data_IF_902701511263
#
_entry.id   IF_902701511263
#
_cell.length_a   1.000
_cell.length_b   1.000
_cell.length_c   1.000
_cell.angle_alpha   90.00
_cell.angle_beta   90.00
_cell.angle_gamma   90.00
#
_symmetry.space_group_name_H-M   'P 1'
#
loop_
_entity.id
_entity.type
_entity.pdbx_description
1 polymer ?
#
# COMPACT_ATOMS: atom_id res chain seq x y z
N UNK A 1 -0.57 68.06 7.76
CA UNK A 1 -1.48 66.99 7.87
C UNK A 1 -1.55 66.83 6.37
N UNK A 2 -0.52 65.58 6.03
CA UNK A 2 -0.45 65.17 4.22
C UNK A 2 -0.83 63.32 4.35
N UNK A 3 -2.38 63.25 3.92
CA UNK A 3 -2.38 62.19 3.68
C UNK A 3 -1.72 61.98 2.17
N UNK A 4 -0.94 60.34 1.92
CA UNK A 4 -0.73 60.18 1.17
C UNK A 4 -1.48 58.75 0.30
N UNK A 5 -1.94 58.42 -0.13
CA UNK A 5 -2.62 57.30 -0.53
C UNK A 5 -1.84 56.29 -0.95
N UNK A 6 -2.01 55.05 -0.75
CA UNK A 6 -1.61 53.37 -0.34
C UNK A 6 -2.29 53.16 -1.86
N UNK A 7 -1.20 53.03 -2.52
CA UNK A 7 -1.57 52.44 -4.39
C UNK A 7 -1.15 50.90 -4.34
N UNK A 8 -2.57 50.00 -4.16
CA UNK A 8 -2.39 48.45 -4.30
C UNK A 8 -2.44 48.35 -5.26
N UNK A 9 -1.44 48.35 -5.95
CA UNK A 9 -1.32 47.22 -7.41
C UNK A 9 -1.65 46.19 -7.49
N UNK A 10 -3.02 45.58 -7.86
CA UNK A 10 -3.35 44.06 -8.21
C UNK A 10 -2.70 44.13 -9.49
N UNK A 11 -1.77 43.06 -9.91
CA UNK A 11 -1.22 42.44 -10.89
C UNK A 11 -1.41 40.67 -10.72
N UNK A 12 -2.30 40.34 -11.20
CA UNK A 12 -2.55 39.48 -12.28
C UNK A 12 -2.05 37.97 -11.87
N UNK A 13 -3.02 37.04 -11.92
CA UNK A 13 -3.12 35.88 -12.07
C UNK A 13 -1.47 35.32 -12.69
N UNK A 14 -0.94 34.58 -11.80
CA UNK A 14 0.26 33.70 -11.79
C UNK A 14 -0.26 32.52 -11.51
N UNK A 15 0.00 31.41 -12.13
CA UNK A 15 -0.09 29.82 -12.05
C UNK A 15 0.95 29.74 -11.01
N UNK A 16 0.06 28.66 -10.07
CA UNK A 16 0.89 28.37 -8.28
C UNK A 16 0.97 27.35 -9.08
N UNK A 17 2.51 26.86 -9.65
CA UNK A 17 3.40 25.60 -9.53
C UNK A 17 3.75 25.60 -8.20
N UNK A 18 2.58 24.51 -7.54
CA UNK A 18 2.53 23.87 -6.27
C UNK A 18 4.43 23.29 -5.86
N UNK A 19 5.26 23.89 -5.61
CA UNK A 19 6.61 23.30 -5.47
C UNK A 19 6.13 22.89 -3.82
N UNK A 20 5.83 21.60 -3.76
CA UNK A 20 6.60 21.17 -2.71
C UNK A 20 7.59 21.02 -2.21
N UNK A 21 7.62 22.60 -1.68
CA UNK A 21 9.01 22.65 -0.77
C UNK A 21 8.30 22.71 0.87
N UNK A 22 8.58 21.52 1.56
CA UNK A 22 8.62 21.71 2.91
C UNK A 22 8.62 22.67 3.73
N UNK A 23 7.34 22.54 4.73
CA UNK A 23 7.86 24.04 5.79
C UNK A 23 8.62 25.07 5.99
N UNK A 24 9.44 24.94 5.21
CA UNK A 24 11.27 25.69 5.68
C UNK A 24 10.78 27.57 5.99
N UNK A 25 10.21 27.58 4.66
CA UNK A 25 9.45 29.38 4.69
C UNK A 25 8.84 29.62 5.49
N UNK A 26 7.77 29.15 5.71
CA UNK A 26 7.13 29.50 7.20
C UNK A 26 7.20 29.39 8.17
N UNK A 27 8.24 28.01 8.81
CA UNK A 27 8.88 28.46 9.92
C UNK A 27 10.18 29.66 10.16
N UNK A 28 10.90 29.91 9.10
CA UNK A 28 11.58 30.91 8.86
C UNK A 28 11.26 32.00 9.08
N UNK A 29 9.98 31.98 8.75
CA UNK A 29 8.98 33.57 9.06
C UNK A 29 8.59 33.40 10.51
N UNK A 30 8.04 32.32 11.31
CA UNK A 30 7.83 32.21 12.75
C UNK A 30 8.91 32.36 13.40
N UNK A 31 10.13 32.27 13.25
CA UNK A 31 10.96 31.97 13.83
C UNK A 31 11.92 33.26 14.07
N UNK A 32 12.23 34.25 12.72
CA UNK A 32 12.35 35.70 12.77
C UNK A 32 11.20 36.61 13.31
N UNK A 33 9.65 36.24 13.04
CA UNK A 33 8.82 36.56 14.18
C UNK A 33 8.92 36.40 15.84
N UNK A 34 9.91 35.50 16.15
CA UNK A 34 9.84 34.65 17.91
C UNK A 34 9.41 34.22 18.06
N UNK A 35 8.56 33.57 17.38
CA UNK A 35 7.67 32.21 18.10
C UNK A 35 8.11 31.52 18.54
N UNK A 36 9.51 31.37 18.63
CA UNK A 36 10.14 29.76 19.15
C UNK A 36 10.62 30.54 20.07
N UNK A 37 10.31 31.62 20.48
CA UNK A 37 10.72 32.21 22.41
C UNK A 37 9.07 32.74 22.89
N UNK A 38 7.72 32.27 22.26
CA UNK A 38 6.74 32.22 22.94
C UNK A 38 6.58 30.71 23.90
N UNK A 39 5.63 31.52 24.92
CA UNK A 39 5.87 30.30 26.14
C UNK A 39 5.03 29.27 25.94
N UNK A 40 3.74 29.80 25.51
CA UNK A 40 3.09 28.02 24.56
C UNK A 40 3.77 27.61 23.85
N UNK A 41 4.22 27.86 22.45
CA UNK A 41 5.04 26.85 20.98
C UNK A 41 6.10 26.73 22.08
N UNK A 42 6.94 26.77 22.98
CA UNK A 42 7.40 26.27 23.97
C UNK A 42 7.24 24.92 24.72
N UNK A 43 6.40 24.91 25.49
CA UNK A 43 5.46 24.11 25.81
C UNK A 43 5.33 23.08 25.04
N UNK A 44 4.47 23.71 24.09
CA UNK A 44 4.10 22.79 23.02
C UNK A 44 5.04 21.54 22.23
N UNK A 45 6.01 22.36 21.77
CA UNK A 45 7.90 22.21 21.31
C UNK A 45 7.97 20.71 22.36
N UNK A 46 8.18 21.31 23.67
CA UNK A 46 8.29 20.24 24.64
C UNK A 46 7.86 18.78 24.72
N UNK A 47 6.43 19.02 24.39
CA UNK A 47 5.51 18.08 24.88
C UNK A 47 5.60 17.42 23.88
N UNK A 48 5.51 17.92 22.66
CA UNK A 48 5.82 16.94 21.20
C UNK A 48 7.32 15.93 21.23
N UNK A 49 8.63 16.66 21.72
CA UNK A 49 9.76 16.26 21.64
C UNK A 49 9.77 15.21 22.66
N UNK A 50 9.20 15.12 23.61
CA UNK A 50 8.93 13.99 24.59
C UNK A 50 7.90 13.31 24.01
N UNK A 51 7.32 12.91 23.31
CA UNK A 51 6.37 12.33 22.58
C UNK A 51 7.16 11.49 21.78
N UNK A 52 8.24 12.26 21.07
CA UNK A 52 8.81 11.88 19.78
C UNK A 52 9.89 10.89 20.38
N UNK A 53 10.63 11.26 21.26
CA UNK A 53 11.97 10.14 21.88
C UNK A 53 11.20 9.29 22.39
N UNK A 54 10.36 9.39 23.70
CA UNK A 54 9.53 8.31 24.19
C UNK A 54 9.07 6.81 23.41
N UNK A 55 8.44 7.35 22.04
CA UNK A 55 8.72 6.74 20.78
C UNK A 55 9.26 6.20 20.09
N UNK A 56 10.51 6.79 19.94
CA UNK A 56 11.65 6.07 19.42
C UNK A 56 12.41 5.55 20.02
N UNK A 57 12.50 6.05 21.56
CA UNK A 57 13.40 5.05 22.65
C UNK A 57 12.96 3.54 22.45
N UNK A 58 11.31 3.40 22.90
CA UNK A 58 10.82 1.93 22.73
C UNK A 58 11.13 1.28 21.35
N UNK A 59 11.18 1.96 20.03
CA UNK A 59 11.22 1.73 19.10
C UNK A 59 12.71 0.95 18.41
N UNK A 60 13.60 1.69 19.63
CA UNK A 60 14.82 1.15 19.74
C UNK A 60 15.37 0.08 20.01
N UNK A 61 14.50 0.01 21.41
CA UNK A 61 14.47 -1.41 22.00
C UNK A 61 13.56 -2.41 21.74
N UNK A 62 12.74 -2.25 20.41
CA UNK A 62 12.07 -3.63 19.51
C UNK A 62 12.86 -3.98 18.89
N UNK A 63 13.79 -3.43 18.49
CA UNK A 63 15.28 -3.98 17.09
C UNK A 63 14.86 -5.22 17.01
N UNK A 64 14.77 -6.09 16.28
CA UNK A 64 15.64 -7.77 16.38
C UNK A 64 14.74 -8.06 17.36
N UNK A 65 14.10 -7.71 18.00
CA UNK A 65 13.31 -8.62 19.50
C UNK A 65 12.10 -9.45 18.75
N UNK A 66 11.36 -9.24 17.38
CA UNK A 66 10.23 -9.75 17.02
C UNK A 66 10.18 -10.65 15.48
N UNK A 67 10.31 -11.91 15.57
CA UNK A 67 10.37 -12.31 14.32
C UNK A 67 8.98 -13.38 13.80
N UNK A 68 8.87 -13.94 13.18
CA UNK A 68 7.47 -14.53 12.58
C UNK A 68 7.97 -15.80 11.90
N UNK A 69 7.98 -16.81 12.24
CA UNK A 69 8.25 -18.31 12.12
C UNK A 69 7.27 -18.68 10.71
N UNK A 70 7.59 -19.53 9.84
CA UNK A 70 7.13 -20.52 8.94
C UNK A 70 6.07 -21.16 9.63
N UNK A 71 6.41 -21.86 10.89
CA UNK A 71 5.40 -22.98 11.50
C UNK A 71 4.40 -21.92 12.20
N UNK A 72 4.50 -20.57 12.72
CA UNK A 72 3.69 -20.12 12.99
C UNK A 72 2.55 -19.06 12.59
N UNK A 73 2.89 -19.07 10.94
CA UNK A 73 1.87 -18.63 10.01
C UNK A 73 1.20 -19.92 9.87
N UNK A 74 1.85 -20.95 9.33
CA UNK A 74 0.78 -22.50 9.23
C UNK A 74 -0.31 -22.40 10.35
N UNK A 75 0.09 -22.77 11.31
CA UNK A 75 -0.61 -22.47 13.25
C UNK A 75 -1.77 -21.60 13.05
N UNK A 76 -1.25 -20.27 12.61
CA UNK A 76 -2.43 -19.33 12.24
C UNK A 76 -3.63 -19.99 11.49
N UNK A 77 -2.61 -20.27 10.02
CA UNK A 77 -3.88 -20.65 9.04
C UNK A 77 -5.24 -21.53 9.94
N UNK A 78 -4.22 -22.99 9.80
CA UNK A 78 -5.16 -23.66 10.46
C UNK A 78 -6.10 -23.36 11.68
N UNK A 79 -5.92 -22.97 12.98
CA UNK A 79 -6.52 -22.28 13.85
C UNK A 79 -7.76 -21.40 13.16
N UNK A 80 -7.68 -21.16 11.86
CA UNK A 80 -8.05 -19.44 11.65
C UNK A 80 -8.77 -19.49 9.91
N UNK A 81 -8.83 -20.76 9.51
CA UNK A 81 -9.39 -21.41 8.48
C UNK A 81 -10.63 -21.14 7.78
N UNK A 82 -11.47 -21.07 8.44
CA UNK A 82 -13.17 -20.61 8.34
C UNK A 82 -12.80 -18.71 7.84
N UNK A 83 -11.43 -18.26 8.22
CA UNK A 83 -11.34 -16.65 8.08
C UNK A 83 -11.26 -16.53 6.25
N UNK A 84 -10.84 -17.43 6.11
CA UNK A 84 -9.67 -17.85 4.83
C UNK A 84 -11.17 -17.91 3.35
N UNK A 85 -11.84 -18.59 3.76
CA UNK A 85 -13.25 -18.78 2.89
C UNK A 85 -13.50 -17.77 2.21
N UNK A 86 -13.52 -17.69 0.81
CA UNK A 86 -13.54 -16.50 -0.60
C UNK A 86 -15.47 -16.19 -0.05
N UNK A 87 -15.62 -14.87 -0.06
CA UNK A 87 -16.96 -14.68 0.73
C UNK A 87 -17.74 -13.89 -0.89
N UNK A 88 -16.83 -13.83 -1.98
CA UNK A 88 -17.52 -14.00 -3.68
C UNK A 88 -16.35 -14.64 -4.39
N UNK A 89 -16.91 -15.08 -5.49
CA UNK A 89 -15.88 -15.70 -6.74
C UNK A 89 -14.92 -14.90 -7.19
N UNK A 90 -13.87 -15.32 -7.25
CA UNK A 90 -12.43 -14.74 -7.11
C UNK A 90 -11.41 -15.04 -8.20
N UNK A 91 -10.99 -14.14 -9.27
CA UNK A 91 -10.24 -14.97 -9.99
C UNK A 91 -8.42 -14.88 -10.02
N UNK A 92 -7.53 -15.60 -10.42
CA UNK A 92 -6.23 -15.44 -10.22
C UNK A 92 -6.08 -14.51 -11.59
N UNK A 93 -5.28 -13.26 -11.47
CA UNK A 93 -5.05 -12.89 -12.66
C UNK A 93 -3.87 -12.10 -13.21
N UNK A 94 -3.24 -12.34 -14.25
CA UNK A 94 -1.86 -11.52 -14.71
C UNK A 94 -2.63 -10.28 -15.20
N UNK A 95 -1.98 -9.13 -15.05
CA UNK A 95 -2.17 -7.42 -15.52
C UNK A 95 -1.05 -7.33 -16.38
N UNK A 96 -0.90 -7.01 -18.12
CA UNK A 96 0.26 -6.33 -18.20
C UNK A 96 -0.15 -5.30 -18.93
N UNK A 97 0.74 -3.79 -18.49
CA UNK A 97 -0.06 -2.75 -19.06
C UNK A 97 1.20 -2.51 -19.97
N UNK A 98 0.50 -1.70 -21.04
CA UNK A 98 0.85 -1.17 -22.35
C UNK A 98 0.76 0.03 -22.93
N UNK A 99 1.81 0.94 -23.39
CA UNK A 99 1.24 1.90 -23.69
C UNK A 99 0.62 1.49 -25.29
N UNK A 100 0.81 1.29 -25.82
CA UNK A 100 0.68 1.11 -27.38
C UNK A 100 -0.41 -0.73 -27.33
N UNK A 101 -1.06 -0.43 -28.20
CA UNK A 101 -1.74 -1.36 -28.59
C UNK A 101 -1.19 -2.67 -29.55
N UNK A 102 -0.19 -2.08 -30.36
CA UNK A 102 0.41 -3.62 -31.06
C UNK A 102 1.61 -4.05 -30.12
N UNK A 103 2.49 -3.62 -28.99
CA UNK A 103 2.92 -4.60 -27.85
C UNK A 103 1.73 -5.11 -27.07
N UNK A 104 0.36 -4.82 -27.13
CA UNK A 104 -0.51 -5.61 -26.06
C UNK A 104 -1.04 -6.63 -27.02
N UNK A 105 -1.25 -6.31 -28.48
CA UNK A 105 -1.16 -7.50 -28.88
C UNK A 105 -0.22 -8.98 -28.97
N UNK A 106 0.93 -8.36 -29.56
CA UNK A 106 1.75 -9.18 -28.92
C UNK A 106 2.07 -10.06 -28.10
N UNK A 107 1.64 -9.72 -26.84
CA UNK A 107 1.94 -10.37 -25.46
C UNK A 107 0.61 -11.19 -25.49
N UNK A 108 -0.64 -11.00 -26.20
CA UNK A 108 -1.87 -12.05 -26.03
C UNK A 108 -1.54 -12.60 -27.02
N UNK A 109 -0.79 -12.89 -28.32
CA UNK A 109 -0.32 -13.92 -29.04
C UNK A 109 0.42 -14.72 -28.68
N UNK A 110 1.52 -14.36 -27.96
CA UNK A 110 2.53 -15.09 -27.66
C UNK A 110 2.12 -16.04 -26.21
N UNK A 111 0.73 -15.46 -25.34
CA UNK A 111 0.28 -16.25 -24.46
C UNK A 111 -0.80 -17.44 -24.81
N UNK A 112 -1.24 -17.06 -26.25
CA UNK A 112 -2.33 -18.03 -26.92
C UNK A 112 -2.03 -19.12 -27.71
N UNK A 113 -0.69 -18.59 -28.77
CA UNK A 113 0.33 -19.77 -29.48
C UNK A 113 0.57 -20.75 -28.62
N UNK A 114 0.94 -20.50 -27.39
CA UNK A 114 1.52 -21.76 -26.71
C UNK A 114 0.91 -22.56 -25.80
N UNK A 115 -0.08 -22.92 -26.19
CA UNK A 115 -1.20 -23.50 -25.56
C UNK A 115 -1.07 -23.38 -23.71
N UNK A 116 -0.81 -22.62 -23.24
CA UNK A 116 -0.67 -22.53 -21.88
C UNK A 116 0.96 -23.17 -21.50
N UNK A 117 1.25 -23.93 -22.50
CA UNK A 117 2.72 -24.20 -21.68
C UNK A 117 2.98 -23.51 -20.83
N UNK A 118 3.40 -23.88 -19.74
CA UNK A 118 4.11 -23.33 -18.50
C UNK A 118 5.46 -22.63 -18.69
N UNK A 119 6.51 -23.55 -19.71
CA UNK A 119 7.61 -22.91 -19.29
C UNK A 119 7.52 -21.66 -20.63
N UNK A 120 6.76 -21.56 -21.58
CA UNK A 120 7.29 -20.49 -22.54
C UNK A 120 6.27 -19.42 -21.51
N UNK A 121 5.11 -19.66 -20.85
CA UNK A 121 4.16 -18.51 -20.35
C UNK A 121 5.26 -17.76 -19.25
N UNK A 122 6.02 -19.16 -18.65
CA UNK A 122 7.29 -18.05 -17.44
C UNK A 122 8.29 -17.29 -18.25
N UNK A 123 8.47 -17.50 -18.98
CA UNK A 123 9.62 -16.83 -20.25
C UNK A 123 8.96 -15.29 -20.72
N UNK A 124 7.47 -15.60 -20.82
CA UNK A 124 6.70 -14.02 -21.05
C UNK A 124 6.53 -13.49 -19.89
N UNK A 125 6.27 -14.08 -18.66
CA UNK A 125 6.09 -13.49 -17.86
C UNK A 125 7.23 -12.89 -17.50
N UNK A 126 8.41 -13.31 -17.09
CA UNK A 126 9.80 -13.06 -16.74
C UNK A 126 10.31 -11.66 -17.73
N UNK A 127 9.78 -11.94 -18.88
CA UNK A 127 10.25 -11.05 -20.08
C UNK A 127 9.68 -9.49 -19.45
N UNK A 128 8.09 -9.35 -19.46
CA UNK A 128 7.19 -8.06 -18.92
C UNK A 128 6.54 -8.29 -17.84
N UNK A 129 7.13 -8.60 -16.73
CA UNK A 129 7.21 -8.35 -15.12
C UNK A 129 5.22 -7.87 -15.14
N UNK A 130 4.18 -8.94 -15.82
CA UNK A 130 3.31 -8.09 -15.14
C UNK A 130 2.57 -8.32 -13.46
N UNK A 131 1.43 -7.75 -13.37
CA UNK A 131 1.29 -7.58 -11.97
C UNK A 131 0.49 -9.02 -11.92
N UNK A 132 0.64 -9.67 -10.58
CA UNK A 132 -0.28 -11.25 -10.82
C UNK A 132 -1.29 -10.30 -9.46
N UNK A 133 -2.21 -10.68 -9.69
CA UNK A 133 -3.08 -10.28 -8.44
C UNK A 133 -4.81 -10.58 -8.37
N UNK A 134 -5.16 -10.78 -7.06
CA UNK A 134 -6.83 -11.58 -7.04
C UNK A 134 -7.44 -10.78 -7.25
N UNK A 135 -8.89 -10.91 -8.03
CA UNK A 135 -9.64 -9.66 -8.22
C UNK A 135 -11.01 -10.83 -7.76
N UNK A 136 -11.84 -9.75 -7.08
CA UNK A 136 -13.55 -10.14 -6.88
C UNK A 136 -14.41 -9.90 -7.54
N UNK A 137 -15.25 -10.70 -8.30
CA UNK A 137 -16.55 -10.50 -9.37
C UNK A 137 -17.22 -9.06 -8.97
N UNK A 138 -17.61 -9.41 -7.57
CA UNK A 138 -18.07 -8.30 -7.01
C UNK A 138 -17.92 -6.66 -7.18
N UNK A 139 -16.64 -6.59 -7.24
CA UNK A 139 -15.73 -5.33 -7.01
C UNK A 139 -15.18 -4.81 -8.88
N UNK A 140 -15.85 -5.58 -9.46
CA UNK A 140 -15.30 -5.42 -11.13
C UNK A 140 -16.57 -4.78 -11.48
N UNK A 141 -16.64 -4.02 -12.43
CA UNK A 141 -17.55 -3.05 -13.72
C UNK A 141 -17.93 -4.50 -14.22
N UNK A 142 -19.35 -4.80 -14.83
CA UNK A 142 -19.72 -6.07 -15.41
C UNK A 142 -19.10 -6.36 -16.40
N UNK A 143 -19.18 -5.48 -17.34
CA UNK A 143 -18.22 -5.80 -18.69
C UNK A 143 -16.98 -6.46 -18.76
N UNK A 144 -16.11 -5.89 -17.25
CA UNK A 144 -14.74 -6.42 -17.04
C UNK A 144 -14.91 -7.87 -16.10
N UNK A 145 -16.04 -7.88 -16.01
CA UNK A 145 -16.24 -9.25 -14.57
C UNK A 145 -16.96 -9.73 -15.72
N UNK A 146 -17.72 -10.00 -16.41
CA UNK A 146 -17.93 -10.86 -17.63
C UNK A 146 -16.69 -12.01 -18.45
N UNK A 147 -15.60 -10.99 -18.56
CA UNK A 147 -14.63 -11.01 -19.66
C UNK A 147 -13.91 -11.92 -18.41
N UNK A 148 -13.39 -11.91 -17.09
CA UNK A 148 -12.33 -12.21 -16.20
C UNK A 148 -12.39 -13.96 -16.27
N UNK A 149 -13.97 -13.37 -15.61
CA UNK A 149 -14.79 -14.71 -15.04
C UNK A 149 -15.13 -15.87 -16.42
N UNK A 150 -14.71 -15.71 -17.58
CA UNK A 150 -15.31 -16.72 -18.74
C UNK A 150 -14.90 -18.28 -18.46
N UNK A 151 -13.44 -18.49 -18.20
CA UNK A 151 -12.72 -19.28 -17.98
C UNK A 151 -11.47 -19.35 -17.91
N UNK A 152 -10.63 -20.40 -16.92
CA UNK A 152 -9.28 -20.16 -17.07
C UNK A 152 -8.37 -20.16 -18.30
N UNK A 153 -7.58 -19.27 -18.22
CA UNK A 153 -6.55 -19.47 -19.87
C UNK A 153 -7.04 -18.56 -20.65
N UNK A 154 -8.00 -17.78 -20.15
CA UNK A 154 -8.60 -16.72 -21.01
C UNK A 154 -7.75 -15.61 -21.13
N UNK A 155 -7.88 -14.54 -22.28
CA UNK A 155 -7.11 -13.62 -22.58
C UNK A 155 -7.71 -12.50 -23.65
N UNK A 156 -7.73 -11.49 -22.86
CA UNK A 156 -8.31 -10.14 -23.48
C UNK A 156 -7.44 -9.02 -23.34
N UNK A 157 -7.65 -8.01 -24.56
CA UNK A 157 -7.11 -6.79 -24.08
C UNK A 157 -8.33 -5.72 -24.19
N UNK A 158 -8.02 -4.29 -23.14
CA UNK A 158 -8.81 -3.71 -22.88
C UNK A 158 -8.23 -2.03 -22.92
N UNK A 159 -8.85 -1.02 -23.54
CA UNK A 159 -8.08 -0.01 -23.59
C UNK A 159 -8.56 0.80 -22.12
N UNK A 160 -7.79 1.46 -21.74
CA UNK A 160 -7.33 2.68 -20.37
C UNK A 160 -6.85 3.40 -20.78
N UNK A 161 -7.23 5.10 -20.28
CA UNK A 161 -7.35 6.35 -20.57
C UNK A 161 -5.38 6.36 -21.18
N UNK A 162 -4.66 5.67 -20.74
CA UNK A 162 -2.92 6.18 -20.87
C UNK A 162 -2.36 4.26 -21.47
N UNK A 163 -3.43 4.04 -21.82
CA UNK A 163 -2.87 2.75 -22.85
C UNK A 163 -3.40 1.31 -22.70
N UNK A 164 -3.16 0.43 -22.98
CA UNK A 164 -4.13 -1.33 -23.46
C UNK A 164 -2.88 -1.98 -21.87
N UNK A 165 -4.21 -2.95 -21.36
CA UNK A 165 -4.55 -3.77 -20.86
C UNK A 165 -4.45 -5.20 -21.16
N UNK A 166 -3.49 -5.57 -20.74
CA UNK A 166 -3.84 -7.67 -21.50
C UNK A 166 -3.88 -8.26 -19.64
N UNK A 167 -4.96 -9.22 -20.16
CA UNK A 167 -5.80 -9.69 -19.00
C UNK A 167 -5.61 -11.36 -19.50
N UNK A 168 -4.92 -11.82 -17.99
CA UNK A 168 -5.03 -13.60 -18.58
C UNK A 168 -5.37 -13.80 -17.19
N UNK A 169 -6.20 -14.50 -17.45
CA UNK A 169 -7.00 -15.20 -16.15
C UNK A 169 -6.28 -17.16 -15.91
N UNK A 170 -5.41 -16.80 -14.86
CA UNK A 170 -5.14 -18.37 -14.01
C UNK A 170 -5.80 -18.71 -13.88
N UNK A 171 -6.41 -18.45 -12.86
CA UNK A 171 -7.75 -19.62 -12.10
C UNK A 171 -8.67 -18.61 -11.93
N UNK A 172 -10.18 -19.33 -11.52
CA UNK A 172 -10.88 -18.93 -11.05
C UNK A 172 -11.82 -19.97 -9.89
N UNK A 173 -11.85 -19.15 -8.78
CA UNK A 173 -12.20 -19.89 -7.51
C UNK A 173 -13.81 -19.69 -7.07
N UNK A 174 -14.65 -20.03 -6.73
CA UNK A 174 -15.75 -20.34 -6.57
C UNK A 174 -15.91 -19.65 -5.06
N UNK A 175 -17.05 -18.88 -4.52
CA UNK A 175 -17.61 -18.14 -3.20
C UNK A 175 -17.52 -19.59 -2.82
N UNK A 176 -17.16 -19.57 -0.77
CA UNK A 176 -16.89 -20.78 -0.02
C UNK A 176 -15.67 -21.18 0.01
N UNK A 177 -15.00 -21.55 -1.32
CA UNK A 177 -13.82 -22.13 -1.35
C UNK A 177 -12.95 -21.15 -0.38
N UNK A 178 -11.90 -22.44 0.19
CA UNK A 178 -10.79 -22.17 1.15
C UNK A 178 -9.07 -21.42 -0.12
N UNK A 179 -8.83 -20.11 0.68
CA UNK A 179 -7.78 -19.56 -0.11
C UNK A 179 -6.54 -20.21 0.35
N UNK A 180 -5.69 -20.87 -0.49
CA UNK A 180 -4.47 -21.99 -0.09
C UNK A 180 -3.64 -20.95 0.82
N UNK A 181 -2.34 -21.36 1.78
CA UNK A 181 -1.34 -20.83 2.57
C UNK A 181 -0.62 -19.92 1.87
N UNK A 182 -0.72 -20.16 0.71
CA UNK A 182 0.50 -19.38 -0.18
C UNK A 182 0.05 -18.34 -0.74
N UNK A 183 -1.42 -18.32 -0.93
CA UNK A 183 -2.02 -17.33 -1.20
C UNK A 183 -2.39 -16.29 -0.12
N UNK A 184 -2.23 -16.19 1.19
CA UNK A 184 -2.57 -15.42 2.49
C UNK A 184 -1.25 -15.28 3.35
N UNK A 185 -0.10 -16.03 3.11
CA UNK A 185 0.88 -16.32 3.79
C UNK A 185 1.25 -15.14 4.74
N UNK A 186 1.56 -14.06 3.20
CA UNK A 186 2.13 -12.81 3.29
C UNK A 186 1.53 -11.81 4.08
N UNK A 187 -0.06 -12.22 4.30
CA UNK A 187 -1.24 -10.88 5.44
C UNK A 187 -0.51 -11.43 6.77
N UNK A 188 -0.67 -13.22 6.59
CA UNK A 188 -1.18 -13.87 8.47
C UNK A 188 0.68 -13.15 8.81
N UNK A 189 2.08 -13.53 8.07
CA UNK A 189 2.90 -12.96 8.61
C UNK A 189 2.91 -11.62 9.20
N UNK A 190 2.25 -10.33 8.29
CA UNK A 190 2.19 -9.32 8.76
C UNK A 190 1.57 -8.90 9.57
N UNK A 191 0.39 -9.59 9.83
CA UNK A 191 -0.91 -9.94 11.00
C UNK A 191 -0.40 -10.36 12.29
N UNK A 192 0.45 -11.24 12.78
CA UNK A 192 1.28 -12.27 13.81
C UNK A 192 2.49 -10.65 14.01
N UNK A 193 3.06 -10.19 12.61
CA UNK A 193 4.60 -9.16 12.99
C UNK A 193 3.50 -8.19 13.85
N UNK A 194 2.76 -7.93 13.28
CA UNK A 194 2.19 -6.66 13.91
C UNK A 194 1.44 -6.83 15.53
N UNK A 195 0.87 -8.16 16.14
CA UNK A 195 0.30 -8.24 17.06
C UNK A 195 1.53 -9.04 17.78
N UNK A 196 2.37 -9.22 17.66
CA UNK A 196 3.93 -9.52 18.39
C UNK A 196 4.47 -8.09 18.60
N UNK A 197 4.68 -7.37 17.84
CA UNK A 197 4.96 -5.55 18.00
C UNK A 197 4.44 -5.04 19.01
N UNK A 198 3.10 -5.04 18.66
CA UNK A 198 2.19 -4.42 20.10
C UNK A 198 1.98 -5.12 21.32
N UNK A 199 1.96 -6.77 21.31
CA UNK A 199 2.14 -6.57 22.71
C UNK A 199 3.46 -6.74 23.64
N UNK A 200 4.72 -6.41 22.71
CA UNK A 200 6.66 -6.40 23.15
C UNK A 200 6.41 -4.96 23.57
N UNK A 201 5.81 -3.98 22.69
CA UNK A 201 5.46 -2.17 22.63
C UNK A 201 5.01 -2.00 24.28
N UNK A 202 4.00 -2.94 24.68
CA UNK A 202 3.14 -2.59 25.57
C UNK A 202 4.08 -3.04 26.87
N UNK A 203 4.71 -4.18 26.50
CA UNK A 203 5.52 -5.01 27.78
C UNK A 203 6.96 -4.15 28.11
N UNK A 204 7.13 -3.54 27.25
CA UNK A 204 8.41 -2.63 27.43
C UNK A 204 7.55 -1.07 28.08
N UNK A 205 7.28 -0.81 27.57
CA UNK A 205 6.37 0.41 28.55
C UNK A 205 5.90 0.18 29.88
N UNK A 206 5.13 -1.16 29.92
CA UNK A 206 4.70 -1.17 31.20
C UNK A 206 6.06 -1.14 32.43
N UNK A 207 7.57 -1.78 31.25
CA UNK A 207 8.50 -2.32 32.13
C UNK A 207 9.23 -1.09 32.74
N UNK A 208 9.12 0.15 31.99
CA UNK A 208 10.01 1.34 31.33
C UNK A 208 8.76 2.51 32.99
N UNK A 209 7.77 2.29 32.88
CA UNK A 209 6.77 2.42 33.69
C UNK A 209 6.94 2.19 35.41
N UNK A 210 6.92 0.81 35.47
CA UNK A 210 7.32 0.37 36.61
C UNK A 210 9.08 1.07 37.50
N UNK A 211 9.99 1.33 36.69
CA UNK A 211 10.93 1.74 36.90
C UNK A 211 10.94 3.30 37.14
N UNK A 212 10.29 3.96 35.99
CA UNK A 212 10.31 5.49 36.24
C UNK A 212 8.88 6.57 37.04
N UNK A 213 8.29 5.60 37.37
CA UNK A 213 7.03 5.82 37.28
C UNK A 213 5.85 6.16 36.36
N UNK A 214 4.53 6.75 36.74
CA UNK A 214 3.74 7.14 35.58
C UNK A 214 3.62 8.52 35.51
N UNK A 215 3.89 9.20 34.33
CA UNK A 215 3.83 10.76 33.62
C UNK A 215 2.54 11.51 34.00
#
# INVERSE_FOLDING_TARGET
MRFLPIFIIITSCGFFESKQTGGGSLYLAAKEAGYLKDGIVKSDIEKISKKIISAKYVESLMVGRVSVSVSEVADYYEKNKNQYKRVSDEALVLVFERQNKNSAIKIKSVLERNNFDSERVSKTIQKHTPRRMFVEKKDLKPSLGEKIFVKKGYIFITQRDNGFVVFYTINIFKKGSLRELVDVSDNIQARILALKKHTLKEEIRDSLYTIYGYD
#
